data_IF_918388485373
#
_entry.id   IF_918388485373
#
_cell.length_a   1.000
_cell.length_b   1.000
_cell.length_c   1.000
_cell.angle_alpha   90.00
_cell.angle_beta   90.00
_cell.angle_gamma   90.00
#
_symmetry.space_group_name_H-M   'P 1'
#
loop_
_entity.id
_entity.type
_entity.pdbx_description
1 polymer ?
#
# COMPACT_ATOMS: atom_id res chain seq x y z
N UNK A 1 36.56 16.69 31.93
CA UNK A 1 36.82 17.05 30.31
C UNK A 1 37.04 16.25 29.95
N UNK A 2 38.34 15.11 30.23
CA UNK A 2 38.49 14.12 29.59
C UNK A 2 37.99 12.65 29.24
N UNK A 3 36.59 12.57 29.82
CA UNK A 3 35.87 11.40 29.53
C UNK A 3 34.90 12.29 28.40
N UNK A 4 34.93 12.98 27.90
CA UNK A 4 34.03 13.92 27.08
C UNK A 4 35.53 13.57 26.11
N UNK A 5 36.49 13.98 25.58
CA UNK A 5 37.38 13.61 24.77
C UNK A 5 37.87 12.23 23.99
N UNK A 6 37.68 11.45 25.01
CA UNK A 6 37.46 9.98 24.70
C UNK A 6 36.45 9.71 24.07
N UNK A 7 34.81 9.99 24.15
CA UNK A 7 34.11 9.69 23.83
C UNK A 7 33.50 10.41 22.41
N UNK A 8 34.27 11.60 22.13
CA UNK A 8 34.61 12.38 20.65
C UNK A 8 35.68 11.13 19.88
N UNK A 9 36.10 11.24 20.16
CA UNK A 9 37.58 10.75 19.41
C UNK A 9 37.10 9.08 18.92
N UNK A 10 36.41 8.18 19.80
CA UNK A 10 36.01 7.21 19.27
C UNK A 10 34.89 6.61 18.80
N UNK A 11 33.99 8.00 18.89
CA UNK A 11 32.82 7.94 18.10
C UNK A 11 33.45 8.13 16.45
N UNK A 12 34.46 9.51 16.47
CA UNK A 12 35.02 10.02 14.82
C UNK A 12 35.74 8.61 14.47
N UNK A 13 36.82 7.67 14.94
CA UNK A 13 37.48 6.63 14.36
C UNK A 13 35.95 5.66 14.32
N UNK A 14 34.65 5.48 15.08
CA UNK A 14 33.67 4.90 14.41
C UNK A 14 33.40 5.06 13.16
N UNK A 15 33.47 6.35 13.20
CA UNK A 15 32.57 6.79 12.01
C UNK A 15 33.51 6.76 10.79
N UNK A 16 34.68 6.88 11.00
CA UNK A 16 35.96 6.87 9.90
C UNK A 16 36.09 5.25 9.33
N UNK A 17 35.92 4.22 9.97
CA UNK A 17 35.78 2.59 9.96
C UNK A 17 34.67 2.48 9.65
N UNK A 18 33.36 2.96 9.83
CA UNK A 18 32.43 2.86 9.06
C UNK A 18 31.72 3.73 7.54
N UNK A 19 32.41 4.75 7.45
CA UNK A 19 32.99 4.98 6.17
C UNK A 19 33.83 3.96 4.90
N UNK A 20 34.51 4.24 5.27
CA UNK A 20 35.79 3.08 4.85
C UNK A 20 35.10 1.83 4.67
N UNK A 21 34.11 1.63 4.97
CA UNK A 21 34.06 -0.05 5.09
C UNK A 21 32.66 0.07 3.79
N UNK A 22 32.01 1.07 4.09
CA UNK A 22 31.01 1.84 3.19
C UNK A 22 31.74 1.67 1.47
N UNK A 23 32.65 2.41 1.29
CA UNK A 23 32.93 3.07 0.53
C UNK A 23 34.00 1.64 -0.49
N UNK A 24 34.39 0.75 0.27
CA UNK A 24 34.57 -0.55 0.03
C UNK A 24 33.90 -1.52 -0.32
N UNK A 25 32.68 -1.82 -0.30
CA UNK A 25 31.21 -2.37 -0.24
C UNK A 25 31.39 -1.96 -1.84
N UNK A 26 31.13 -0.75 -1.79
CA UNK A 26 30.75 0.11 -3.02
C UNK A 26 31.24 0.09 -4.01
N UNK A 27 32.94 -0.36 -3.95
CA UNK A 27 33.54 -0.66 -5.07
C UNK A 27 33.42 -1.90 -6.09
N UNK A 28 33.16 -2.92 -4.61
CA UNK A 28 32.99 -4.22 -4.83
C UNK A 28 31.82 -4.57 -5.38
N UNK A 29 30.66 -3.83 -5.24
CA UNK A 29 29.42 -3.92 -6.08
C UNK A 29 29.80 -3.21 -7.22
N UNK A 30 30.16 -2.27 -7.53
CA UNK A 30 30.41 -1.87 -8.64
C UNK A 30 31.66 -2.34 -9.75
N UNK A 31 32.52 -3.03 -8.88
CA UNK A 31 33.07 -4.36 -9.91
C UNK A 31 32.33 -5.35 -10.64
N UNK A 32 31.29 -5.73 -9.83
CA UNK A 32 30.88 -6.98 -10.16
C UNK A 32 29.25 -6.48 -10.99
N UNK A 33 29.97 -5.54 -10.81
CA UNK A 33 28.38 -4.42 -12.26
C UNK A 33 29.06 -4.65 -13.42
N UNK A 34 30.31 -3.85 -13.80
CA UNK A 34 31.36 -3.85 -14.82
C UNK A 34 31.34 -5.03 -15.41
N UNK A 35 31.21 -6.42 -14.68
CA UNK A 35 31.68 -7.52 -15.38
C UNK A 35 30.12 -7.95 -16.25
N UNK A 36 29.06 -7.21 -15.82
CA UNK A 36 28.04 -7.10 -16.45
C UNK A 36 27.75 -6.31 -17.44
N UNK A 37 28.35 -5.66 -17.82
CA UNK A 37 28.26 -4.17 -18.81
C UNK A 37 28.60 -4.93 -20.15
N UNK A 38 27.62 -5.52 -20.96
CA UNK A 38 27.62 -5.97 -22.46
C UNK A 38 27.07 -4.13 -23.08
N UNK A 39 28.10 -3.95 -23.99
CA UNK A 39 27.67 -2.98 -24.96
C UNK A 39 27.36 -1.64 -24.76
N UNK A 40 28.70 -1.18 -23.92
CA UNK A 40 28.49 0.42 -23.52
C UNK A 40 27.09 1.20 -22.91
N UNK A 41 26.20 0.26 -22.44
CA UNK A 41 25.40 1.02 -21.38
C UNK A 41 25.62 0.58 -19.91
N UNK A 42 25.97 1.74 -18.48
CA UNK A 42 26.60 0.89 -18.12
C UNK A 42 25.40 0.62 -16.45
N UNK A 43 25.69 -0.55 -16.20
CA UNK A 43 25.18 -0.73 -15.04
C UNK A 43 26.13 -0.26 -13.78
N UNK A 44 25.21 0.45 -12.42
CA UNK A 44 25.43 1.07 -11.72
C UNK A 44 24.89 1.13 -10.54
N UNK A 45 25.80 1.42 -9.14
CA UNK A 45 25.18 1.09 -7.86
C UNK A 45 24.72 2.78 -7.81
N UNK A 46 23.24 2.78 -7.34
CA UNK A 46 23.05 4.34 -7.26
C UNK A 46 22.73 4.48 -5.55
N UNK A 47 22.49 3.79 -4.48
CA UNK A 47 22.76 3.75 -3.60
C UNK A 47 23.31 2.48 -2.80
N UNK A 48 24.00 2.91 -1.81
CA UNK A 48 24.18 1.55 -0.83
C UNK A 48 23.46 1.63 0.73
N UNK A 49 23.09 0.97 1.62
CA UNK A 49 22.94 1.26 2.58
C UNK A 49 23.34 -0.46 3.19
N UNK A 50 24.07 -0.34 4.44
CA UNK A 50 24.57 -1.46 5.30
C UNK A 50 23.87 -1.44 6.52
N UNK A 51 23.52 -2.44 6.92
CA UNK A 51 22.78 -2.78 8.19
C UNK A 51 23.59 -4.20 8.70
N UNK A 52 24.45 -4.13 9.63
CA UNK A 52 25.20 -5.13 10.40
C UNK A 52 25.46 -6.01 8.88
N UNK A 53 25.44 -6.85 9.39
CA UNK A 53 25.73 -8.34 8.02
C UNK A 53 24.83 -8.28 6.88
N UNK A 54 24.11 -7.57 6.62
CA UNK A 54 23.27 -7.24 5.53
C UNK A 54 23.33 -5.91 4.89
N UNK A 55 23.00 -6.10 3.69
CA UNK A 55 23.42 -4.81 2.97
C UNK A 55 22.40 -5.06 1.78
N UNK A 56 21.60 -3.36 1.52
CA UNK A 56 20.79 -3.52 0.01
C UNK A 56 21.48 -2.58 -0.68
N UNK A 57 21.29 -2.85 -2.05
CA UNK A 57 22.03 -2.30 -3.07
C UNK A 57 20.74 -1.66 -4.12
N UNK A 58 20.81 -0.14 -4.87
CA UNK A 58 19.98 0.18 -5.06
C UNK A 58 21.00 0.05 -7.10
N UNK A 59 20.33 -0.73 -7.56
CA UNK A 59 21.08 -0.80 -8.82
C UNK A 59 20.33 -0.22 -9.84
N UNK A 60 21.23 0.11 -11.08
CA UNK A 60 20.26 0.35 -12.46
C UNK A 60 20.91 -0.71 -13.47
N UNK A 61 20.34 -1.54 -13.80
CA UNK A 61 20.80 -2.38 -14.80
C UNK A 61 20.29 -2.02 -16.04
N UNK A 62 20.83 -2.47 -17.09
CA UNK A 62 20.91 -2.12 -18.62
C UNK A 62 19.84 -3.68 -19.08
N UNK A 63 19.15 -3.03 -20.01
CA UNK A 63 17.82 -4.14 -20.43
C UNK A 63 18.54 -5.95 -20.77
N UNK A 64 19.76 -6.12 -21.12
CA UNK A 64 20.22 -6.98 -21.49
C UNK A 64 20.83 -7.98 -20.04
N UNK A 65 20.59 -7.26 -18.79
CA UNK A 65 21.34 -7.78 -17.56
C UNK A 65 20.66 -8.99 -17.37
N UNK A 66 21.12 -10.03 -16.84
CA UNK A 66 20.25 -11.09 -16.03
C UNK A 66 20.20 -10.99 -14.59
N UNK A 67 19.04 -10.01 -13.54
CA UNK A 67 19.38 -9.47 -12.10
C UNK A 67 19.66 -10.66 -11.46
N UNK A 68 19.12 -12.04 -11.83
CA UNK A 68 19.18 -13.43 -10.97
C UNK A 68 20.71 -13.53 -10.72
N UNK A 69 21.70 -13.30 -12.50
CA UNK A 69 22.84 -13.70 -12.00
C UNK A 69 23.67 -12.95 -11.37
N UNK A 70 23.38 -11.41 -11.75
CA UNK A 70 23.99 -9.95 -10.72
C UNK A 70 23.62 -10.01 -9.01
N UNK A 71 22.65 -11.00 -8.86
CA UNK A 71 22.61 -10.65 -7.73
C UNK A 71 23.37 -12.04 -6.87
N UNK A 72 23.19 -13.23 -7.94
CA UNK A 72 24.57 -14.48 -7.73
C UNK A 72 26.31 -13.77 -7.28
N UNK A 73 26.26 -12.86 -8.07
CA UNK A 73 27.44 -12.94 -8.20
C UNK A 73 27.76 -11.38 -6.82
N UNK A 74 26.81 -10.68 -6.46
CA UNK A 74 27.25 -9.55 -5.60
C UNK A 74 27.03 -10.43 -4.18
N UNK A 75 26.00 -11.08 -3.98
CA UNK A 75 26.07 -12.57 -2.66
C UNK A 75 27.81 -12.87 -2.42
N UNK A 76 28.44 -13.44 -3.54
CA UNK A 76 30.02 -13.74 -3.41
C UNK A 76 30.19 -13.10 -3.51
N UNK A 77 30.37 -12.00 -4.24
CA UNK A 77 31.59 -10.97 -4.00
C UNK A 77 31.62 -10.31 -2.23
N UNK A 78 30.46 -10.11 -2.09
CA UNK A 78 30.43 -9.50 -0.44
C UNK A 78 30.14 -10.01 0.47
N UNK A 79 30.35 -11.68 0.57
CA UNK A 79 30.35 -12.72 1.51
C UNK A 79 31.90 -12.76 1.80
N UNK A 80 33.06 -12.05 1.53
CA UNK A 80 34.33 -12.08 1.46
C UNK A 80 34.47 -11.07 2.54
N UNK A 81 33.67 -10.23 2.57
CA UNK A 81 33.70 -8.62 3.31
C UNK A 81 32.49 -8.98 4.42
N UNK A 82 32.66 -10.12 4.69
CA UNK A 82 31.65 -10.09 6.14
C UNK A 82 30.19 -9.80 6.06
N UNK A 83 29.18 -9.41 5.15
CA UNK A 83 28.05 -9.55 4.46
C UNK A 83 27.57 -10.64 3.82
N UNK A 84 26.80 -11.36 5.15
CA UNK A 84 25.59 -12.48 4.93
C UNK A 84 24.74 -12.62 4.12
N UNK A 85 24.02 -11.10 4.34
CA UNK A 85 22.46 -10.66 3.25
C UNK A 85 22.92 -9.52 2.80
N UNK A 86 22.46 -9.99 1.17
CA UNK A 86 22.06 -8.83 0.30
C UNK A 86 20.73 -8.67 -0.93
N UNK A 87 20.53 -7.84 -0.53
CA UNK A 87 19.27 -7.16 -0.96
C UNK A 87 19.14 -6.50 -2.31
N UNK A 88 18.30 -6.48 -3.19
CA UNK A 88 18.91 -5.74 -4.29
C UNK A 88 17.44 -5.38 -4.48
N UNK A 89 17.55 -3.87 -5.03
CA UNK A 89 16.44 -2.43 -6.03
C UNK A 89 16.83 -2.27 -6.83
N UNK A 90 16.47 -2.87 -7.93
CA UNK A 90 16.52 -3.07 -9.30
C UNK A 90 16.06 -2.13 -10.09
N UNK A 91 16.30 -0.81 -10.77
CA UNK A 91 15.78 0.02 -11.62
C UNK A 91 16.41 -0.22 -13.62
N UNK A 92 15.44 -0.38 -14.36
CA UNK A 92 15.63 -0.47 -15.75
C UNK A 92 15.47 0.53 -16.48
N UNK A 93 16.18 1.19 -17.82
CA UNK A 93 15.83 2.10 -18.47
C UNK A 93 14.75 1.88 -19.11
N UNK A 94 13.62 3.48 -19.43
CA UNK A 94 12.54 3.27 -20.18
C UNK A 94 12.90 3.17 -21.32
N UNK A 95 12.12 2.11 -22.22
CA UNK A 95 12.47 2.02 -23.83
C UNK A 95 12.01 3.96 -24.34
N UNK A 96 13.05 4.27 -25.42
CA UNK A 96 12.85 5.20 -26.11
C UNK A 96 11.62 5.10 -26.62
N UNK A 97 11.04 6.19 -26.38
CA UNK A 97 9.63 6.62 -27.34
C UNK A 97 9.91 6.73 -28.78
N UNK A 98 9.11 6.01 -29.49
CA UNK A 98 9.44 6.41 -31.25
C UNK A 98 8.40 7.34 -31.10
N UNK A 99 8.99 8.86 -31.16
CA UNK A 99 8.67 9.82 -31.46
C UNK A 99 8.42 9.92 -33.48
N UNK A 100 7.06 10.36 -34.04
CA UNK A 100 7.26 10.55 -35.46
C UNK A 100 7.87 11.37 -36.12
N UNK A 101 8.73 11.16 -37.25
CA UNK A 101 9.93 11.83 -37.84
C UNK A 101 8.56 13.52 -37.97
N UNK A 102 9.46 14.83 -37.66
CA UNK A 102 9.25 15.94 -38.18
C UNK A 102 9.90 16.04 -40.13
N UNK A 103 9.05 16.63 -40.91
CA UNK A 103 9.83 16.78 -41.86
C UNK A 103 8.72 17.93 -42.23
N UNK A 104 9.95 19.06 -41.81
CA UNK A 104 10.07 20.45 -42.79
C UNK A 104 11.06 20.74 -43.82
N UNK A 105 10.70 20.89 -45.19
CA UNK A 105 9.88 21.88 -45.76
C UNK A 105 9.44 21.82 -47.51
N UNK A 106 8.61 22.63 -47.63
CA UNK A 106 8.97 24.13 -48.86
C UNK A 106 7.98 24.62 -48.87
N UNK A 107 7.94 25.64 -49.48
CA UNK A 107 7.33 26.96 -49.85
C UNK A 107 6.17 26.76 -50.72
N UNK A 108 4.88 27.50 -51.07
CA UNK A 108 4.50 28.12 -51.92
C UNK A 108 3.77 27.23 -53.39
N UNK A 109 3.18 27.41 -53.29
CA UNK A 109 1.80 28.11 -54.68
C UNK A 109 0.53 27.84 -54.45
N UNK A 110 -0.47 28.58 -54.95
CA UNK A 110 -1.82 29.42 -54.90
C UNK A 110 -2.59 27.55 -55.25
N UNK A 111 -4.02 28.13 -55.22
CA UNK A 111 -5.31 26.95 -55.12
C UNK A 111 -5.71 27.33 -56.68
N UNK A 112 -6.55 26.45 -57.03
CA UNK A 112 -8.36 26.95 -56.65
C UNK A 112 -9.10 25.44 -56.75
N UNK A 113 -10.13 25.37 -55.44
CA UNK A 113 -11.23 24.83 -56.20
C UNK A 113 -11.54 23.85 -57.00
N UNK A 114 -12.04 22.67 -56.61
CA UNK A 114 -13.40 22.01 -57.39
C UNK A 114 -14.17 20.99 -56.63
N UNK A 115 -15.63 20.97 -56.56
CA UNK A 115 -16.47 19.94 -55.71
C UNK A 115 -16.46 18.61 -56.27
N UNK A 116 -17.60 17.95 -55.37
CA UNK A 116 -18.12 16.67 -55.24
C UNK A 116 -18.30 16.42 -57.09
N UNK A 117 -18.06 14.96 -56.85
CA UNK A 117 -18.90 14.28 -57.70
C UNK A 117 -17.96 12.65 -57.38
N UNK A 118 -18.64 11.59 -57.86
CA UNK A 118 -18.38 9.90 -58.17
C UNK A 118 -17.61 9.13 -56.98
N UNK A 119 -18.17 8.47 -56.49
CA UNK A 119 -18.24 7.25 -56.04
C UNK A 119 -18.22 6.76 -57.18
N UNK A 120 -17.65 5.37 -57.35
CA UNK A 120 -18.12 4.31 -57.91
C UNK A 120 -17.68 3.02 -56.92
N UNK A 121 -18.59 1.65 -57.21
CA UNK A 121 -18.52 0.47 -56.53
C UNK A 121 -16.70 -0.66 -56.99
N UNK A 122 -17.19 -1.35 -55.73
CA UNK A 122 -16.33 -2.33 -56.15
C UNK A 122 -15.78 -3.47 -57.30
N UNK A 123 -15.27 -3.77 -57.50
CA UNK A 123 -14.59 -4.86 -58.74
C UNK A 123 -13.71 -6.12 -57.71
N UNK A 124 -13.74 -7.40 -58.08
CA UNK A 124 -12.80 -8.13 -57.45
C UNK A 124 -12.45 -8.27 -58.44
N UNK A 125 -11.41 -9.22 -58.72
CA UNK A 125 -10.26 -10.10 -59.41
C UNK A 125 -9.38 -10.86 -59.06
N UNK A 126 -9.67 -12.52 -59.51
CA UNK A 126 -8.01 -13.05 -58.71
C UNK A 126 -6.89 -13.22 -59.66
N UNK A 127 -6.25 -13.46 -58.44
CA UNK A 127 -5.04 -14.78 -59.82
C UNK A 127 -3.45 -14.29 -58.95
N UNK A 128 -3.01 -15.41 -58.60
CA UNK A 128 -1.31 -15.71 -59.01
C UNK A 128 -0.53 -15.84 -57.38
N UNK A 129 -0.26 -17.20 -57.01
CA UNK A 129 0.12 -17.06 -55.98
C UNK A 129 1.60 -17.32 -56.64
N UNK A 130 2.70 -16.75 -55.71
CA UNK A 130 4.28 -17.02 -55.36
C UNK A 130 4.36 -17.39 -54.41
N UNK A 131 5.18 -18.52 -53.88
CA UNK A 131 5.85 -18.97 -53.09
C UNK A 131 6.59 -18.37 -51.91
N UNK A 132 6.52 -18.42 -50.56
CA UNK A 132 7.93 -18.65 -50.12
C UNK A 132 7.68 -19.65 -48.95
N UNK A 133 9.10 -20.20 -48.83
CA UNK A 133 9.16 -22.15 -48.17
C UNK A 133 9.06 -22.39 -47.02
N UNK A 134 8.50 -23.60 -46.87
CA UNK A 134 7.94 -23.66 -45.19
C UNK A 134 9.43 -24.75 -44.33
N UNK A 135 9.45 -23.85 -43.62
CA UNK A 135 10.42 -24.42 -42.15
C UNK A 135 9.64 -24.86 -40.78
N UNK A 136 9.93 -25.96 -41.03
CA UNK A 136 9.60 -26.96 -39.73
C UNK A 136 9.17 -26.61 -38.36
N UNK A 137 8.64 -27.36 -37.85
CA UNK A 137 8.57 -27.36 -36.13
C UNK A 137 9.44 -27.30 -35.76
N UNK A 138 10.21 -26.37 -34.92
CA UNK A 138 10.72 -26.25 -33.60
C UNK A 138 9.91 -26.01 -32.43
N UNK A 139 9.30 -27.04 -31.86
CA UNK A 139 8.91 -26.74 -30.27
C UNK A 139 10.00 -26.21 -29.35
N UNK A 140 9.61 -25.26 -28.54
CA UNK A 140 10.76 -25.02 -27.87
C UNK A 140 9.57 -24.53 -26.53
N UNK A 141 9.99 -25.50 -25.59
CA UNK A 141 9.71 -25.65 -24.13
C UNK A 141 9.50 -24.08 -23.55
N UNK A 142 8.46 -23.64 -23.25
CA UNK A 142 7.51 -22.51 -22.76
C UNK A 142 8.10 -22.92 -21.20
N UNK A 143 8.95 -21.92 -20.47
CA UNK A 143 9.27 -22.04 -19.40
C UNK A 143 8.34 -21.64 -18.26
N UNK A 144 7.47 -23.18 -17.39
CA UNK A 144 6.27 -22.22 -16.15
C UNK A 144 7.15 -21.75 -15.51
N UNK A 145 7.07 -20.38 -15.09
CA UNK A 145 7.05 -19.76 -13.84
C UNK A 145 5.68 -19.00 -13.62
N UNK A 146 4.92 -19.59 -13.90
CA UNK A 146 3.39 -19.38 -13.79
C UNK A 146 2.74 -19.99 -12.50
N UNK A 147 3.23 -18.84 -11.80
CA UNK A 147 2.75 -18.90 -10.39
C UNK A 147 1.13 -19.58 -10.25
N UNK A 148 0.29 -20.78 -9.94
CA UNK A 148 -0.69 -21.02 -10.40
C UNK A 148 -1.77 -20.45 -10.68
N UNK A 149 -2.26 -20.57 -11.74
CA UNK A 149 -3.68 -19.58 -11.38
C UNK A 149 -4.51 -19.47 -10.67
N UNK A 150 -5.80 -18.65 -10.30
CA UNK A 150 -6.50 -19.38 -8.60
C UNK A 150 -7.33 -19.57 -9.78
N UNK A 151 -7.94 -21.15 -9.88
CA UNK A 151 -8.32 -22.01 -10.01
C UNK A 151 -9.66 -21.71 -9.39
N UNK A 152 -9.88 -21.40 -7.79
CA UNK A 152 -11.04 -21.36 -7.66
C UNK A 152 -11.58 -19.65 -7.26
N UNK A 153 -12.68 -19.63 -8.14
CA UNK A 153 -13.32 -18.11 -8.05
C UNK A 153 -13.52 -18.19 -6.19
N UNK A 154 -13.24 -16.82 -6.17
CA UNK A 154 -13.27 -16.21 -4.71
C UNK A 154 -14.67 -16.67 -4.13
N UNK A 155 -14.61 -17.40 -2.78
CA UNK A 155 -15.78 -17.25 -2.26
C UNK A 155 -16.64 -15.65 -2.39
N UNK A 156 -18.19 -16.07 -2.66
CA UNK A 156 -18.64 -15.01 -2.50
C UNK A 156 -19.54 -14.45 -1.03
N UNK A 157 -19.11 -13.45 -0.46
CA UNK A 157 -18.77 -12.73 0.62
C UNK A 157 -20.55 -13.18 1.50
N UNK A 158 -21.54 -13.05 0.88
CA UNK A 158 -22.51 -13.62 1.51
C UNK A 158 -22.43 -15.60 2.05
N UNK A 159 -21.38 -16.01 1.41
CA UNK A 159 -21.58 -17.14 1.87
C UNK A 159 -20.73 -17.71 3.14
N UNK A 160 -19.30 -16.75 3.31
CA UNK A 160 -18.72 -16.46 4.32
C UNK A 160 -19.27 -16.13 5.69
N UNK A 161 -19.47 -17.07 6.92
CA UNK A 161 -20.26 -17.31 8.33
C UNK A 161 -19.85 -16.32 8.78
N UNK A 162 -20.77 -14.97 9.44
CA UNK A 162 -20.63 -14.02 10.03
C UNK A 162 -20.20 -14.10 11.73
N UNK A 163 -19.17 -13.67 11.96
CA UNK A 163 -18.63 -13.43 13.51
C UNK A 163 -19.92 -13.21 14.46
N UNK A 164 -19.56 -13.63 15.46
CA UNK A 164 -21.10 -13.88 16.18
C UNK A 164 -21.10 -12.48 17.13
N UNK A 165 -20.08 -11.94 17.47
CA UNK A 165 -19.89 -11.14 18.32
C UNK A 165 -19.91 -9.31 17.76
N UNK A 166 -19.53 -9.53 16.34
CA UNK A 166 -19.56 -8.07 15.53
C UNK A 166 -20.76 -8.07 14.73
N UNK A 167 -21.01 -6.89 14.76
CA UNK A 167 -22.13 -6.96 13.47
C UNK A 167 -21.80 -5.98 12.33
N UNK A 168 -20.88 -5.53 12.34
CA UNK A 168 -20.06 -4.78 10.59
C UNK A 168 -18.64 -4.59 10.87
N UNK A 169 -18.35 -4.97 9.51
CA UNK A 169 -16.68 -4.99 9.55
C UNK A 169 -16.31 -4.58 8.66
N UNK A 170 -15.85 -3.53 8.95
CA UNK A 170 -15.56 -1.92 8.08
C UNK A 170 -14.24 -2.39 8.08
N UNK A 171 -13.45 -2.53 7.01
CA UNK A 171 -12.26 -2.47 6.02
C UNK A 171 -11.67 -1.28 5.75
N UNK A 172 -10.40 -0.58 6.34
CA UNK A 172 -9.63 0.83 5.57
C UNK A 172 -8.82 0.22 5.00
N UNK A 173 -8.63 0.83 3.62
CA UNK A 173 -7.64 0.37 2.72
C UNK A 173 -7.01 1.36 1.91
N UNK A 174 -5.68 1.35 1.13
CA UNK A 174 -4.72 2.45 0.61
C UNK A 174 -4.54 1.37 -0.36
N UNK A 175 -4.08 1.96 -1.45
CA UNK A 175 -3.48 1.61 -2.60
C UNK A 175 -1.69 1.83 -2.53
N UNK A 176 -1.77 2.90 -2.06
CA UNK A 176 0.20 2.91 -1.28
C UNK A 176 0.34 3.11 0.04
N UNK A 177 1.26 2.99 0.75
CA UNK A 177 1.88 3.34 1.96
C UNK A 177 1.72 4.57 1.84
N UNK A 178 1.92 5.63 3.24
CA UNK A 178 2.06 7.29 3.48
C UNK A 178 0.61 7.55 3.22
N UNK A 179 -0.20 7.05 2.63
CA UNK A 179 -1.60 8.38 2.98
C UNK A 179 -2.45 8.46 4.18
N UNK A 180 -1.85 8.38 5.07
CA UNK A 180 -2.52 8.36 6.29
C UNK A 180 -3.56 7.21 6.67
N UNK A 181 -3.55 6.18 5.88
CA UNK A 181 -4.56 5.40 6.55
C UNK A 181 -4.45 5.03 7.52
N UNK A 182 -3.79 4.65 8.48
CA UNK A 182 -4.23 4.55 9.75
C UNK A 182 -4.38 5.50 10.61
N UNK A 183 -3.53 6.76 10.50
CA UNK A 183 -4.37 7.94 10.99
C UNK A 183 -5.51 8.13 10.99
N UNK A 184 -6.06 7.75 9.29
CA UNK A 184 -7.68 8.12 9.21
C UNK A 184 -8.17 6.72 9.84
N UNK A 185 -8.36 5.78 10.18
CA UNK A 185 -8.92 4.20 10.47
C UNK A 185 -9.09 4.73 11.94
N UNK A 186 -8.17 4.90 12.63
CA UNK A 186 -7.92 5.30 14.40
C UNK A 186 -9.05 6.41 14.36
N UNK A 187 -8.86 7.64 13.65
CA UNK A 187 -10.09 8.70 14.23
C UNK A 187 -11.46 8.05 13.92
N UNK A 188 -11.62 7.34 12.50
CA UNK A 188 -12.98 7.14 12.20
C UNK A 188 -13.60 5.90 13.19
N UNK A 189 -13.10 5.13 13.47
CA UNK A 189 -13.20 4.05 14.90
C UNK A 189 -13.60 4.81 15.79
N UNK A 190 -13.00 6.15 16.70
CA UNK A 190 -13.33 6.98 17.90
C UNK A 190 -14.55 7.91 17.44
N UNK A 191 -14.89 8.32 16.03
CA UNK A 191 -15.89 8.84 15.42
C UNK A 191 -17.16 8.31 15.61
N UNK A 192 -16.60 6.88 15.13
CA UNK A 192 -18.09 5.80 14.85
C UNK A 192 -18.10 5.34 16.42
N UNK A 193 -17.72 5.35 17.91
CA UNK A 193 -17.21 5.40 18.90
C UNK A 193 -18.26 6.24 19.50
N UNK A 194 -17.68 8.16 19.10
CA UNK A 194 -18.65 9.39 19.62
C UNK A 194 -20.00 8.97 19.37
N UNK A 195 -20.54 8.25 18.22
CA UNK A 195 -21.62 8.42 17.53
C UNK A 195 -22.41 7.21 18.44
N UNK A 196 -21.90 6.80 18.76
CA UNK A 196 -22.26 6.26 19.91
C UNK A 196 -22.37 4.07 20.03
N UNK A 197 -21.80 3.90 19.20
CA UNK A 197 -21.42 2.37 18.70
C UNK A 197 -20.09 2.39 19.88
N UNK A 198 -20.61 0.44 19.54
CA UNK A 198 -19.28 -0.32 20.28
C UNK A 198 -18.45 -0.73 19.45
N UNK A 199 -17.04 -0.36 18.90
CA UNK A 199 -16.26 -0.06 18.20
C UNK A 199 -14.82 -1.40 18.81
N UNK A 200 -14.21 -2.21 17.90
CA UNK A 200 -13.06 -2.17 17.64
C UNK A 200 -12.32 -2.16 16.74
N UNK A 201 -10.53 -1.95 17.27
CA UNK A 201 -10.00 -1.99 15.97
C UNK A 201 -8.72 -3.37 15.87
N UNK A 202 -8.92 -3.91 14.48
CA UNK A 202 -7.72 -4.67 14.32
C UNK A 202 -6.77 -4.34 13.80
N UNK A 203 -5.33 -3.93 13.56
CA UNK A 203 -4.50 -3.71 13.02
C UNK A 203 -3.35 -4.76 12.23
N UNK A 204 -3.96 -5.00 10.74
CA UNK A 204 -3.74 -6.16 10.13
C UNK A 204 -2.26 -5.85 9.22
N UNK A 205 -1.75 -4.29 9.52
CA UNK A 205 -0.62 -3.83 9.02
C UNK A 205 0.61 -4.69 10.02
N UNK A 206 1.36 -5.64 9.67
CA UNK A 206 2.32 -5.89 9.84
C UNK A 206 3.51 -5.63 9.82
N UNK A 207 3.58 -4.57 8.47
CA UNK A 207 5.01 -4.38 8.12
C UNK A 207 5.73 -2.84 8.88
N UNK A 208 4.40 -2.41 9.07
CA UNK A 208 4.20 -0.73 9.73
C UNK A 208 2.93 -0.75 11.15
N UNK A 209 3.29 -1.39 12.05
CA UNK A 209 1.80 -1.77 13.15
C UNK A 209 2.25 0.21 13.42
N UNK A 210 1.49 0.15 14.28
CA UNK A 210 1.06 1.96 14.22
C UNK A 210 -0.23 2.18 15.29
N UNK A 211 -1.06 0.79 15.27
CA UNK A 211 -2.15 1.54 15.96
C UNK A 211 -1.73 1.45 17.95
N UNK A 212 -1.33 0.69 18.13
CA UNK A 212 -0.72 0.78 19.48
C UNK A 212 -0.50 2.09 20.28
N UNK A 213 0.86 2.87 19.23
CA UNK A 213 1.27 3.81 19.32
C UNK A 213 0.15 4.96 19.09
N UNK A 214 -0.51 4.97 18.08
CA UNK A 214 -1.43 6.04 17.65
C UNK A 214 -2.65 6.20 18.77
N UNK A 215 -2.40 5.14 19.82
CA UNK A 215 -3.32 4.94 20.68
C UNK A 215 -3.08 4.90 22.42
N UNK A 216 -1.98 5.23 22.21
CA UNK A 216 -1.24 5.34 23.35
C UNK A 216 -0.83 4.17 24.59
N UNK A 217 -1.05 3.08 23.46
CA UNK A 217 -1.00 1.74 24.26
C UNK A 217 -0.10 1.16 23.79
N UNK A 218 1.33 1.98 23.19
CA UNK A 218 2.37 1.20 23.12
C UNK A 218 3.04 0.29 24.19
N UNK A 219 3.72 -0.24 23.44
CA UNK A 219 4.29 -1.91 24.45
C UNK A 219 3.47 -2.60 25.55
N UNK A 220 2.29 -2.14 25.45
CA UNK A 220 1.08 -3.43 26.13
C UNK A 220 0.73 -4.06 25.22
N UNK A 221 0.85 -5.54 25.65
CA UNK A 221 0.45 -6.74 25.14
C UNK A 221 -0.98 -7.44 25.71
N UNK A 222 -1.58 -7.80 24.46
CA UNK A 222 -2.41 -8.60 24.97
C UNK A 222 -2.54 -9.77 25.38
N UNK A 223 -3.54 -9.91 26.35
CA UNK A 223 -3.45 -11.39 27.19
C UNK A 223 -3.71 -11.77 27.19
N UNK A 224 -2.80 -13.63 27.25
CA UNK A 224 -4.08 -14.86 26.76
C UNK A 224 -5.03 -15.01 28.15
N UNK A 225 -6.18 -15.59 27.61
CA UNK A 225 -7.44 -16.03 28.67
C UNK A 225 -7.85 -17.31 27.74
N UNK A 226 -8.12 -18.52 28.29
CA UNK A 226 -8.57 -19.93 27.71
C UNK A 226 -8.35 -19.74 26.42
N UNK A 227 -6.71 -19.83 25.73
CA UNK A 227 -6.05 -19.57 24.16
C UNK A 227 -7.06 -18.50 23.93
N UNK A 228 -7.94 -18.10 23.87
CA UNK A 228 -7.97 -16.71 23.40
C UNK A 228 -7.82 -15.48 23.66
N UNK A 229 -7.18 -14.35 23.09
CA UNK A 229 -6.09 -12.79 22.98
C UNK A 229 -7.58 -11.61 23.81
N UNK A 230 -7.55 -11.40 24.79
CA UNK A 230 -8.03 -10.42 25.61
C UNK A 230 -7.95 -9.11 24.98
N UNK A 231 -8.56 -8.57 24.03
CA UNK A 231 -8.54 -7.42 23.30
C UNK A 231 -7.95 -5.98 23.93
N UNK A 232 -6.74 -5.59 24.21
CA UNK A 232 -5.96 -3.80 24.44
C UNK A 232 -7.00 -3.01 24.88
N UNK A 233 -7.82 -2.87 25.97
CA UNK A 233 -8.84 -1.84 26.05
C UNK A 233 -7.79 -0.15 25.64
N UNK A 234 -8.28 0.57 24.75
CA UNK A 234 -7.87 1.65 24.56
C UNK A 234 -8.38 2.96 24.31
N UNK A 235 -8.79 4.15 25.16
CA UNK A 235 -9.79 4.95 24.84
C UNK A 235 -11.59 4.67 24.64
N UNK A 236 -11.78 3.57 25.15
CA UNK A 236 -12.70 2.91 25.25
C UNK A 236 -13.14 1.55 24.12
N UNK A 237 -11.85 1.50 23.09
CA UNK A 237 -11.76 0.99 21.90
C UNK A 237 -11.50 -0.51 22.21
N UNK A 238 -12.17 -1.37 21.91
CA UNK A 238 -11.31 -2.93 22.18
C UNK A 238 -10.20 -3.19 20.85
N UNK A 239 -8.59 -2.83 21.54
CA UNK A 239 -7.83 -2.94 20.19
C UNK A 239 -6.81 -4.71 19.87
N UNK A 240 -6.62 -4.72 19.00
CA UNK A 240 -5.91 -5.92 18.79
C UNK A 240 -4.97 -5.53 17.55
N UNK A 241 -3.63 -5.50 17.62
CA UNK A 241 -2.29 -5.53 16.76
C UNK A 241 -1.72 -6.70 16.37
N UNK A 242 -1.31 -6.68 15.33
CA UNK A 242 -0.44 -7.90 14.79
C UNK A 242 0.97 -7.84 15.32
N UNK A 243 1.30 -6.35 15.48
CA UNK A 243 2.57 -5.54 15.90
C UNK A 243 2.93 -5.69 17.68
N UNK A 244 1.72 -6.12 18.27
CA UNK A 244 1.80 -6.21 19.85
C UNK A 244 1.99 -7.50 19.94
N UNK A 245 2.11 -8.60 19.26
CA UNK A 245 2.62 -10.36 19.03
C UNK A 245 4.08 -10.43 18.56
N UNK A 246 4.60 -8.96 18.29
CA UNK A 246 6.03 -9.17 18.31
C UNK A 246 6.91 -8.87 19.41
N UNK A 247 7.75 -9.62 19.76
CA UNK A 247 8.51 -9.19 20.72
C UNK A 247 9.38 -8.49 20.17
N UNK A 248 9.87 -7.53 20.87
CA UNK A 248 11.24 -6.45 20.41
C UNK A 248 12.02 -7.46 20.30
N UNK A 249 12.40 -8.59 20.13
CA UNK A 249 13.88 -9.18 19.90
C UNK A 249 14.11 -9.67 18.42
N UNK A 250 14.75 -8.70 17.76
CA UNK A 250 15.55 -8.63 16.61
C UNK A 250 16.00 -10.08 15.85
N UNK A 251 14.65 -10.89 15.71
CA UNK A 251 14.58 -12.22 14.69
C UNK A 251 13.68 -11.48 13.40
N UNK A 252 14.30 -11.63 12.36
CA UNK A 252 13.22 -11.01 11.55
C UNK A 252 12.55 -12.61 11.29
N UNK A 253 11.13 -12.21 11.67
CA UNK A 253 10.44 -13.66 11.43
C UNK A 253 10.22 -12.41 9.72
N UNK A 254 10.55 -13.51 8.92
CA UNK A 254 9.78 -13.67 7.43
C UNK A 254 8.39 -13.58 7.60
N UNK A 255 7.54 -12.53 7.71
CA UNK A 255 5.78 -12.47 8.28
C UNK A 255 5.27 -12.47 6.44
N UNK A 256 5.53 -13.51 5.19
CA UNK A 256 5.09 -13.40 4.08
C UNK A 256 3.83 -14.40 3.85
N UNK A 257 3.08 -14.32 3.05
CA UNK A 257 2.32 -15.21 2.46
C UNK A 257 1.76 -15.99 3.76
N UNK A 258 1.38 -17.27 4.16
CA UNK A 258 0.69 -18.08 4.42
C UNK A 258 0.66 -17.71 6.23
N UNK A 259 1.99 -17.09 6.78
CA UNK A 259 2.02 -16.77 7.98
C UNK A 259 1.19 -15.73 8.74
N UNK A 260 1.73 -14.50 7.88
CA UNK A 260 0.84 -13.37 8.42
C UNK A 260 -0.25 -13.32 8.24
N UNK A 261 -1.29 -14.68 7.36
CA UNK A 261 -2.36 -14.57 6.59
C UNK A 261 -2.96 -15.46 8.34
N UNK A 262 -2.23 -16.65 8.71
CA UNK A 262 -2.67 -17.18 9.51
C UNK A 262 -2.94 -16.64 10.97
N UNK A 263 -1.68 -15.78 11.38
CA UNK A 263 -2.21 -14.83 12.40
C UNK A 263 -2.78 -13.95 12.28
N UNK A 264 -3.25 -12.66 11.42
CA UNK A 264 -4.60 -12.06 10.89
C UNK A 264 -6.00 -13.07 11.38
N UNK A 265 -6.18 -14.22 10.59
CA UNK A 265 -7.60 -15.17 10.84
C UNK A 265 -7.22 -15.56 12.33
N UNK A 266 -5.99 -15.65 13.58
CA UNK A 266 -6.07 -16.03 14.63
C UNK A 266 -6.45 -14.88 15.26
N UNK A 267 -6.01 -13.66 15.48
CA UNK A 267 -6.38 -12.59 15.63
C UNK A 267 -8.40 -12.24 15.26
N UNK A 268 -8.66 -12.37 14.50
CA UNK A 268 -10.24 -12.36 14.27
C UNK A 268 -10.40 -13.35 14.94
N UNK A 269 -10.24 -14.73 15.26
CA UNK A 269 -11.50 -15.85 15.26
C UNK A 269 -10.72 -15.97 16.67
N UNK A 270 -9.45 -15.88 17.24
CA UNK A 270 -9.53 -16.03 18.58
C UNK A 270 -8.94 -15.08 19.46
N UNK A 271 -9.92 -13.90 19.18
CA UNK A 271 -10.27 -12.71 20.21
C UNK A 271 -10.89 -12.97 21.02
N UNK A 272 -11.40 -12.48 22.09
CA UNK A 272 -12.22 -12.08 23.00
C UNK A 272 -12.83 -11.30 23.14
N UNK A 273 -13.32 -10.42 21.42
CA UNK A 273 -14.06 -9.32 20.77
C UNK A 273 -15.39 -9.16 22.02
N UNK A 274 -15.77 -7.79 22.56
CA UNK A 274 -16.92 -7.82 23.03
C UNK A 274 -17.69 -7.62 21.54
N UNK A 275 -18.88 -7.48 22.37
CA UNK A 275 -20.37 -7.11 21.57
C UNK A 275 -19.93 -5.86 20.56
N UNK A 276 -19.57 -5.84 19.46
CA UNK A 276 -19.34 -5.06 18.74
C UNK A 276 -20.15 -4.32 17.76
N UNK A 277 -20.52 -3.45 17.56
CA UNK A 277 -21.27 -2.78 16.49
C UNK A 277 -20.35 -2.89 14.98
N UNK A 278 -19.14 -2.25 15.55
CA UNK A 278 -17.91 -2.54 13.99
C UNK A 278 -16.78 -2.90 14.50
N UNK A 279 -16.36 -3.76 14.25
CA UNK A 279 -14.71 -4.22 13.94
C UNK A 279 -14.24 -3.02 12.58
N UNK A 280 -13.26 -2.26 13.00
CA UNK A 280 -12.44 -1.32 11.95
C UNK A 280 -11.11 -2.42 11.80
N UNK A 281 -11.00 -2.70 10.33
CA UNK A 281 -9.97 -3.20 10.36
C UNK A 281 -8.68 -2.33 9.46
N UNK A 282 -7.64 -1.97 9.95
CA UNK A 282 -6.87 -1.27 9.01
C UNK A 282 -5.68 -2.18 8.53
N UNK A 283 -5.83 -2.20 7.49
CA UNK A 283 -5.28 -3.37 6.14
C UNK A 283 -3.99 -2.86 6.12
N UNK A 284 -2.86 -3.67 5.45
CA UNK A 284 -1.53 -3.13 5.46
C UNK A 284 -1.90 -2.36 3.76
N UNK A 285 -0.79 -1.86 3.59
CA UNK A 285 -0.78 -0.79 2.03
C UNK A 285 -0.91 -2.06 0.90
N UNK A 286 -1.18 -1.29 0.04
CA UNK A 286 -1.20 -2.00 -2.04
C UNK A 286 -2.07 -2.74 -1.80
N UNK A 287 -2.14 -3.95 -2.93
CA UNK A 287 -3.18 -5.24 -3.26
C UNK A 287 -2.65 -6.52 -3.01
N UNK A 288 -1.76 -6.60 -2.08
CA UNK A 288 -0.96 -8.12 -1.83
C UNK A 288 -1.64 -8.94 -1.00
N UNK A 289 -1.20 -10.13 -0.96
CA UNK A 289 -2.07 -11.27 -0.41
C UNK A 289 -2.57 -10.93 0.79
N UNK A 290 -2.09 -10.87 1.81
CA UNK A 290 -3.07 -10.23 2.99
C UNK A 290 -4.39 -9.37 2.75
N UNK A 291 -5.11 -8.84 2.04
CA UNK A 291 -5.92 -8.23 1.48
C UNK A 291 -7.00 -9.29 0.63
N UNK A 292 -6.19 -9.88 -0.40
CA UNK A 292 -6.74 -10.96 -0.85
C UNK A 292 -7.24 -12.07 -0.29
N UNK A 293 -6.83 -12.27 0.84
CA UNK A 293 -6.92 -13.26 1.71
C UNK A 293 -8.15 -12.75 2.56
N UNK A 294 -7.55 -11.65 3.29
CA UNK A 294 -9.10 -11.26 4.37
C UNK A 294 -10.25 -10.78 3.25
N UNK A 295 -9.97 -10.51 2.22
CA UNK A 295 -11.49 -10.59 1.12
C UNK A 295 -11.98 -11.59 1.10
N UNK A 296 -11.44 -12.62 0.93
CA UNK A 296 -11.76 -14.14 0.80
C UNK A 296 -12.25 -15.20 1.97
N UNK A 297 -11.81 -14.27 3.45
CA UNK A 297 -12.45 -15.25 4.66
C UNK A 297 -12.77 -14.56 5.82
N UNK A 298 -12.70 -13.13 5.61
CA UNK A 298 -13.45 -12.49 6.52
C UNK A 298 -15.01 -11.64 6.06
N UNK A 299 -15.62 -12.37 6.87
CA UNK A 299 -17.17 -11.61 6.28
C UNK A 299 -16.83 -10.32 6.39
N UNK A 300 -16.41 -9.58 5.34
CA UNK A 300 -16.54 -7.82 5.18
C UNK A 300 -18.15 -7.69 4.71
N UNK A 301 -17.98 -6.57 5.34
CA UNK A 301 -19.26 -5.85 5.42
C UNK A 301 -19.40 -4.52 4.84
N UNK A 302 -18.43 -3.98 4.39
CA UNK A 302 -17.71 -3.07 3.42
C UNK A 302 -16.09 -2.28 3.87
N UNK A 303 -15.90 -1.66 2.74
CA UNK A 303 -14.42 -0.82 2.46
C UNK A 303 -14.14 0.02 2.01
N UNK A 304 -13.81 1.29 3.16
CA UNK A 304 -13.19 2.33 3.12
C UNK A 304 -11.79 2.50 2.31
N UNK A 305 -11.85 3.57 1.28
CA UNK A 305 -10.39 3.53 0.43
C UNK A 305 -10.18 5.05 0.71
N UNK A 306 -8.28 5.04 1.09
CA UNK A 306 -8.46 6.24 1.65
C UNK A 306 -7.24 6.54 0.67
N UNK A 307 -6.92 7.80 0.10
CA UNK A 307 -6.23 8.34 -0.70
C UNK A 307 -5.49 9.52 -0.49
N UNK A 308 -5.29 9.95 -1.56
CA UNK A 308 -4.74 11.49 -1.66
C UNK A 308 -4.99 11.91 -2.91
N UNK A 309 -4.90 13.41 -2.92
CA UNK A 309 -5.02 14.08 -4.75
C UNK A 309 -4.27 14.00 -5.51
N UNK A 310 -3.04 13.59 -4.97
CA UNK A 310 -2.10 12.86 -6.05
C UNK A 310 -2.56 12.04 -7.14
N UNK A 311 -2.10 12.33 -8.25
CA UNK A 311 -2.67 10.96 -9.53
C UNK A 311 -1.99 9.86 -9.21
N UNK A 312 -0.81 9.78 -8.93
CA UNK A 312 -0.16 8.56 -8.52
C UNK A 312 -1.23 7.36 -7.20
N UNK A 313 -1.64 8.39 -6.23
CA UNK A 313 -2.10 7.98 -4.97
C UNK A 313 -4.07 7.38 -6.05
N UNK A 314 -4.25 8.48 -6.43
CA UNK A 314 -5.49 8.18 -7.03
C UNK A 314 -5.71 6.59 -8.06
N UNK A 315 -4.47 6.28 -9.20
CA UNK A 315 -4.43 5.38 -9.62
C UNK A 315 -4.28 4.05 -8.74
N UNK A 316 -3.50 3.86 -7.69
CA UNK A 316 -3.50 2.79 -6.63
C UNK A 316 -5.12 2.91 -5.71
N UNK A 317 -5.52 3.75 -5.23
CA UNK A 317 -7.04 3.68 -4.82
C UNK A 317 -8.18 2.89 -6.07
N UNK A 318 -8.27 3.66 -7.19
CA UNK A 318 -8.84 2.82 -8.61
C UNK A 318 -8.72 1.35 -8.35
N UNK A 319 -6.90 0.45 -8.24
CA UNK A 319 -6.79 -0.47 -8.23
C UNK A 319 -7.66 -0.99 -6.80
N UNK A 320 -7.53 -0.81 -5.86
CA UNK A 320 -7.90 -1.03 -4.47
C UNK A 320 -9.26 -1.47 -4.71
N UNK A 321 -10.34 -0.63 -5.10
CA UNK A 321 -11.64 -0.55 -5.53
C UNK A 321 -12.17 -1.80 -6.83
N UNK A 322 -10.90 -2.06 -7.46
CA UNK A 322 -11.17 -2.75 -8.60
C UNK A 322 -10.86 -4.25 -7.96
N UNK A 323 -9.97 -4.98 -6.90
CA UNK A 323 -10.07 -5.74 -5.79
C UNK A 323 -11.23 -5.73 -4.94
N UNK A 324 -11.69 -5.17 -4.50
CA UNK A 324 -13.23 -5.34 -3.76
C UNK A 324 -14.17 -5.67 -4.38
N UNK A 325 -14.38 -4.95 -5.48
CA UNK A 325 -15.30 -5.23 -6.67
C UNK A 325 -15.34 -6.82 -6.96
N UNK A 326 -13.81 -7.40 -7.53
CA UNK A 326 -13.84 -8.49 -7.80
C UNK A 326 -14.01 -9.53 -6.37
N UNK A 327 -13.27 -9.06 -5.40
CA UNK A 327 -14.13 -9.66 -4.41
C UNK A 327 -15.56 -9.76 -3.31
N UNK A 328 -16.24 -9.20 -4.48
CA UNK A 328 -17.67 -8.99 -3.62
C UNK A 328 -17.70 -8.02 -2.56
N UNK A 329 -17.11 -7.19 -2.11
CA UNK A 329 -17.02 -6.13 -1.38
C UNK A 329 -17.59 -4.89 -1.69
N UNK A 330 -18.59 -4.68 -0.96
CA UNK A 330 -19.21 -3.30 -1.24
C UNK A 330 -18.07 -1.87 -0.71
N UNK A 331 -17.79 -1.23 -2.02
CA UNK A 331 -16.87 0.33 -1.37
C UNK A 331 -17.70 0.59 -1.21
N UNK A 332 -17.94 1.26 0.34
CA UNK A 332 -18.67 2.40 1.23
C UNK A 332 -18.33 3.90 0.74
N UNK A 333 -17.24 3.77 0.29
CA UNK A 333 -16.81 5.26 -0.23
C UNK A 333 -15.43 5.22 0.12
N UNK A 334 -14.87 6.72 -0.41
CA UNK A 334 -13.16 6.76 -0.35
C UNK A 334 -13.21 8.06 0.57
N UNK A 335 -11.85 8.30 1.57
CA UNK A 335 -11.66 9.29 1.96
C UNK A 335 -10.30 9.76 1.06
N UNK A 336 -10.06 10.89 0.66
CA UNK A 336 -9.26 12.04 0.39
C UNK A 336 -8.77 12.41 1.86
N UNK A 337 -7.33 12.56 1.47
CA UNK A 337 -6.39 12.61 2.82
C UNK A 337 -5.70 14.02 2.57
N UNK A 338 -5.03 14.87 3.15
CA UNK A 338 -4.65 15.67 2.75
C UNK A 338 -4.61 16.76 1.65
N UNK A 339 -6.11 16.59 1.66
CA UNK A 339 -6.63 17.53 0.56
C UNK A 339 -6.41 18.96 0.40
N UNK A 340 -6.83 19.66 1.67
CA UNK A 340 -6.42 21.22 1.94
C UNK A 340 -5.02 21.05 3.13
N UNK A 341 -4.51 22.50 2.81
CA UNK A 341 -3.20 23.17 3.94
C UNK A 341 -3.93 24.29 4.08
N UNK A 342 -3.80 24.93 5.55
CA UNK A 342 -4.29 26.10 5.73
C UNK A 342 -3.19 26.98 6.30
N UNK A 343 -2.57 28.00 5.80
CA UNK A 343 -1.27 28.46 6.11
C UNK A 343 -1.45 28.86 7.63
N UNK A 344 -0.36 28.17 8.41
CA UNK A 344 -0.65 29.34 9.84
C UNK A 344 -0.15 30.29 10.03
N UNK A 345 0.50 31.24 9.50
CA UNK A 345 0.64 32.58 9.18
C UNK A 345 -0.57 33.58 8.86
N UNK A 346 -1.10 33.12 7.38
CA UNK A 346 -2.01 33.69 6.63
C UNK A 346 -3.61 33.50 6.84
N UNK A 347 -3.72 32.86 7.06
CA UNK A 347 -4.90 31.75 6.87
C UNK A 347 -5.27 31.05 5.29
N UNK A 348 -4.21 31.81 4.47
CA UNK A 348 -4.87 31.12 3.36
C UNK A 348 -4.73 29.37 3.47
N UNK A 349 -5.84 28.85 2.58
CA UNK A 349 -6.17 27.74 2.39
C UNK A 349 -5.82 27.05 1.05
N UNK A 350 -5.36 26.11 0.68
CA UNK A 350 -4.33 25.52 -1.10
C UNK A 350 -4.37 24.59 -0.69
N UNK A 351 -4.84 23.93 -2.04
CA UNK A 351 -4.75 22.27 -2.32
C UNK A 351 -3.39 21.67 -2.77
N UNK A 352 -2.42 21.86 -1.74
CA UNK A 352 -1.04 21.46 -2.32
C UNK A 352 -0.81 20.72 -2.69
N UNK A 353 -1.51 19.17 -3.54
CA UNK A 353 -1.25 18.21 -4.02
C UNK A 353 -2.35 18.06 -5.10
N UNK A 354 -2.91 18.84 -4.93
CA UNK A 354 -4.22 18.92 -6.19
C UNK A 354 -5.45 19.01 -5.60
N UNK A 355 -6.72 19.33 -6.20
CA UNK A 355 -7.88 19.01 -6.10
C UNK A 355 -8.62 18.17 -7.25
N UNK A 356 -9.57 17.82 -6.65
CA UNK A 356 -10.98 16.93 -7.65
C UNK A 356 -10.74 15.63 -7.62
N UNK A 357 -9.39 14.70 -6.71
CA UNK A 357 -8.92 13.67 -7.49
C UNK A 357 -10.06 12.39 -6.60
N UNK A 358 -10.46 12.85 -5.53
CA UNK A 358 -11.26 11.60 -4.91
C UNK A 358 -12.82 11.95 -5.38
N UNK A 359 -13.22 13.22 -5.81
CA UNK A 359 -14.58 13.11 -7.08
C UNK A 359 -14.62 12.77 -8.41
N UNK A 360 -13.31 12.79 -8.59
CA UNK A 360 -13.17 11.92 -10.25
C UNK A 360 -13.11 10.90 -9.56
N UNK A 361 -12.78 9.60 -8.79
CA UNK A 361 -12.67 8.56 -8.22
C UNK A 361 -14.31 8.24 -7.99
N UNK A 362 -14.88 8.97 -7.31
CA UNK A 362 -16.28 9.05 -6.47
C UNK A 362 -17.16 8.53 -8.34
N UNK A 363 -17.03 9.64 -9.04
CA UNK A 363 -17.86 10.19 -10.40
C UNK A 363 -17.80 8.89 -11.20
N UNK A 364 -16.61 8.31 -11.15
CA UNK A 364 -16.04 7.11 -12.08
C UNK A 364 -16.23 5.52 -11.91
N UNK A 365 -16.41 5.56 -10.35
CA UNK A 365 -16.81 4.40 -9.49
C UNK A 365 -17.77 3.81 -9.08
N UNK A 366 -19.08 5.16 -9.32
CA UNK A 366 -20.20 5.65 -8.77
C UNK A 366 -19.87 4.96 -6.85
N UNK A 367 -18.78 6.00 -6.20
CA UNK A 367 -19.04 4.99 -4.84
C UNK A 367 -18.40 6.73 -4.22
N UNK A 368 -19.67 6.63 -2.98
CA UNK A 368 -19.29 8.35 -2.44
C UNK A 368 -18.33 8.74 -1.82
N UNK A 369 -17.70 9.85 -1.97
CA UNK A 369 -16.32 10.64 -1.60
C UNK A 369 -17.18 10.99 -0.11
N UNK A 370 -16.85 10.13 0.86
CA UNK A 370 -17.03 10.59 2.44
C UNK A 370 -16.59 11.70 2.79
N UNK A 371 -15.32 12.35 2.63
CA UNK A 371 -14.57 13.95 2.63
C UNK A 371 -13.42 13.77 2.50
N UNK A 372 -13.14 14.81 2.57
CA UNK A 372 -12.16 15.42 2.57
C UNK A 372 -11.39 16.37 3.58
N UNK A 373 -9.80 15.82 3.75
CA UNK A 373 -9.54 15.65 5.38
C UNK A 373 -7.89 16.60 4.60
N UNK A 374 -8.14 17.81 6.03
CA UNK A 374 -6.80 19.00 5.90
C UNK A 374 -5.39 17.94 6.21
N UNK A 375 -4.38 18.53 5.37
CA UNK A 375 -2.77 18.65 5.84
C UNK A 375 -2.63 19.62 7.27
N UNK A 376 -2.96 19.13 8.46
CA UNK A 376 -2.47 19.72 9.81
C UNK A 376 -1.25 18.90 10.67
N UNK A 377 -0.62 20.20 10.77
CA UNK A 377 0.23 19.36 11.69
C UNK A 377 0.19 18.97 13.75
N UNK A 378 -1.13 19.40 13.66
CA UNK A 378 -1.93 19.01 14.76
C UNK A 378 -2.30 17.41 14.60
N UNK A 379 -2.94 16.99 13.70
CA UNK A 379 -3.22 15.85 13.34
C UNK A 379 -2.06 15.21 13.92
N UNK A 380 -1.07 15.13 13.41
CA UNK A 380 0.20 14.45 13.45
C UNK A 380 0.09 14.11 15.01
N UNK A 381 0.60 15.25 15.26
CA UNK A 381 1.14 15.88 16.74
C UNK A 381 0.27 14.94 17.96
N UNK A 382 -1.19 14.99 17.63
CA UNK A 382 -2.25 14.20 18.71
C UNK A 382 -2.12 12.88 18.48
N UNK A 383 -1.82 12.56 17.02
CA UNK A 383 -1.64 10.80 16.95
C UNK A 383 -0.39 10.21 17.49
N UNK A 384 0.81 11.49 17.06
CA UNK A 384 1.98 10.56 17.96
C UNK A 384 2.16 10.77 19.32
N UNK A 385 1.01 11.25 19.76
CA UNK A 385 0.84 11.32 21.22
C UNK A 385 0.02 10.49 22.07
N UNK A 386 -0.90 9.31 21.17
CA UNK A 386 -1.59 9.00 21.34
C UNK A 386 -3.03 9.36 21.92
N UNK A 387 -2.81 10.10 21.32
CA UNK A 387 -4.49 11.20 21.85
C UNK A 387 -5.17 11.67 20.15
N UNK A 388 -5.83 10.92 19.26
CA UNK A 388 -6.14 11.33 17.90
C UNK A 388 -7.17 12.48 18.12
N UNK A 389 -7.24 13.14 17.41
CA UNK A 389 -7.60 14.61 17.12
C UNK A 389 -9.36 14.21 17.14
N UNK A 390 -10.26 13.49 17.29
CA UNK A 390 -11.46 12.76 17.39
C UNK A 390 -11.81 13.22 19.13
N UNK A 391 -10.82 12.39 19.86
CA UNK A 391 -10.55 12.46 21.44
C UNK A 391 -9.34 13.44 22.15
N UNK A 392 -8.69 14.22 20.76
CA UNK A 392 -8.22 15.96 21.49
C UNK A 392 -8.32 16.09 22.77
N UNK A 393 -8.03 17.13 23.17
CA UNK A 393 -8.42 17.97 24.10
C UNK A 393 -9.59 17.19 25.12
N UNK A 394 -9.00 16.45 25.84
CA UNK A 394 -9.66 15.69 26.64
C UNK A 394 -11.16 15.59 26.70
N UNK A 395 -11.14 14.78 25.52
CA UNK A 395 -12.45 13.96 24.77
C UNK A 395 -13.33 14.97 23.89
N UNK A 396 -13.12 16.45 24.12
CA UNK A 396 -13.57 17.06 22.89
C UNK A 396 -13.39 16.96 21.73
N UNK A 397 -12.59 16.70 21.46
CA UNK A 397 -11.86 16.81 19.90
C UNK A 397 -11.04 17.84 19.88
N UNK A 398 -9.97 17.98 18.69
CA UNK A 398 -9.25 19.09 18.36
C UNK A 398 -10.14 19.40 16.93
N UNK A 399 -9.85 20.54 16.47
CA UNK A 399 -10.56 21.25 15.29
C UNK A 399 -10.72 20.63 13.84
N UNK A 400 -10.24 19.23 14.32
CA UNK A 400 -10.47 18.61 12.94
C UNK A 400 -11.22 17.28 13.26
N UNK A 401 -11.89 16.98 14.46
CA UNK A 401 -12.72 15.98 14.61
C UNK A 401 -14.12 16.02 14.26
N UNK A 402 -13.91 17.11 13.79
CA UNK A 402 -15.76 16.95 13.21
C UNK A 402 -15.51 16.55 11.81
N UNK A 403 -14.43 16.60 10.99
CA UNK A 403 -14.04 16.13 9.72
C UNK A 403 -14.48 14.67 9.87
N UNK A 404 -13.83 13.97 10.63
CA UNK A 404 -14.22 12.18 11.14
C UNK A 404 -15.52 12.25 11.36
N UNK A 405 -15.71 12.76 12.02
CA UNK A 405 -17.77 12.79 12.52
C UNK A 405 -17.99 12.43 11.48
N UNK A 406 -18.13 13.39 10.40
CA UNK A 406 -18.95 13.83 9.35
C UNK A 406 -18.51 12.27 8.63
N UNK A 407 -17.38 12.03 8.21
CA UNK A 407 -16.99 10.53 8.02
C UNK A 407 -17.72 9.52 8.07
N UNK A 408 -18.14 9.40 9.25
CA UNK A 408 -18.46 7.95 10.36
C UNK A 408 -20.14 8.37 10.08
N UNK A 409 -20.78 9.14 10.12
CA UNK A 409 -21.86 10.01 10.09
C UNK A 409 -22.63 9.13 8.71
N UNK A 410 -21.62 9.70 7.66
CA UNK A 410 -22.01 8.62 5.95
C UNK A 410 -21.56 7.46 6.00
N UNK A 411 -20.54 7.10 6.79
CA UNK A 411 -20.69 5.35 6.81
C UNK A 411 -21.96 4.82 7.65
N UNK A 412 -21.98 4.86 8.30
CA UNK A 412 -23.07 4.54 9.10
C UNK A 412 -24.55 4.33 8.28
N UNK A 413 -24.74 5.76 7.63
CA UNK A 413 -25.90 5.71 6.45
C UNK A 413 -25.57 5.10 5.17
N UNK A 414 -24.25 4.67 4.95
CA UNK A 414 -24.01 3.63 3.48
C UNK A 414 -24.02 2.19 3.74
N UNK A 415 -23.48 1.90 5.15
CA UNK A 415 -23.02 0.81 5.47
C UNK A 415 -24.37 -0.24 5.34
N UNK A 416 -25.63 0.80 6.52
CA UNK A 416 -26.59 -0.02 6.11
C UNK A 416 -27.26 -0.73 5.51
N UNK A 417 -27.16 -0.02 4.31
CA UNK A 417 -27.54 -0.88 2.62
C UNK A 417 -26.82 -2.34 2.30
N UNK A 418 -25.97 -2.39 3.05
CA UNK A 418 -25.11 -3.77 2.64
C UNK A 418 -24.91 -4.64 3.93
N UNK A 419 -25.88 -4.01 4.82
CA UNK A 419 -25.82 -4.95 6.53
C UNK A 419 -26.56 -6.49 6.25
N UNK A 420 -25.59 -7.33 5.87
CA UNK A 420 -26.30 -8.86 6.56
C UNK A 420 -27.32 -8.87 7.17
N UNK A 421 -28.47 -9.45 6.77
CA UNK A 421 -29.43 -9.33 7.73
C UNK A 421 -28.88 -10.93 8.97
N UNK A 422 -29.13 -10.03 10.34
CA UNK A 422 -28.62 -10.95 11.35
C UNK A 422 -30.09 -11.36 12.09
N UNK A 423 -30.19 -12.32 12.61
CA UNK A 423 -31.04 -12.98 13.84
C UNK A 423 -30.17 -12.52 15.30
N UNK A 424 -31.23 -10.91 15.11
CA UNK A 424 -30.62 -10.40 16.76
C UNK A 424 -31.34 -11.03 18.01
N UNK A 425 -31.10 -12.00 17.98
CA UNK A 425 -31.41 -12.64 19.52
C UNK A 425 -30.96 -11.82 20.55
N UNK A 426 -31.00 -10.72 20.44
CA UNK A 426 -30.52 -9.76 22.04
C UNK A 426 -31.37 -9.69 23.01
N UNK A 427 -31.12 -11.53 23.78
CA UNK A 427 -31.45 -10.98 25.44
C UNK A 427 -30.76 -10.55 25.98
N UNK A 428 -31.18 -8.93 26.26
CA UNK A 428 -30.90 -7.95 27.27
C UNK A 428 -30.00 -8.54 28.93
#
# INVERSE_FOLDING_TARGET
>A
MFNFIKKSMAKNDKNSEKSLQSEQLFAVANQVLQDHSAGGQDNKVTAIKQYGDSVTLDLRLNADADPEEVHRQLGLALQNHGINEVNLNVSLPAKPKTSPSSHSHTTSTQAPFMTSDDMPAFASTKGGAKTLPKTVNAAAPKSQTDEPPITKRAPLQSSLQPHPRIKHILVVASGKGGVGKSTTTVNIALALQKLGNKVGILDADIYGPSMPSMLGVEGVKPQLENEQFVPVEAHGLAMLSIGSLLDGDNTPVAWRGPKATGALMQLFNQTNWPMLDYLVIDMPPGTGDIQLTLAQRIPVTGAVIVTTPQHIALMDAQKGIEMFNKTSIPVIGVVENMALHTCSNCGHTEAIFGAGGGETISEAYQVPLLGQLPLASTIRAQADKGEPSVIANQGDGDDYAHFYVEIAQKIEANIAKFAKQRNDGRIF
#
